data_IF_216479009888
#
_entry.id   IF_216479009888
#
_cell.length_a   1.000
_cell.length_b   1.000
_cell.length_c   1.000
_cell.angle_alpha   90.00
_cell.angle_beta   90.00
_cell.angle_gamma   90.00
#
_symmetry.space_group_name_H-M   'P 1'
#
loop_
_entity.id
_entity.type
_entity.pdbx_description
1 polymer ?
#
# COMPACT_ATOMS: atom_id res chain seq x y z
N UNK A 1 11.90 2.55 -5.63
CA UNK A 1 10.64 3.42 -5.80
C UNK A 1 11.06 4.38 -6.80
N UNK A 2 10.67 4.43 -7.87
CA UNK A 2 10.78 5.76 -9.04
C UNK A 2 9.83 6.84 -8.42
N UNK A 3 9.86 7.80 -7.56
CA UNK A 3 9.19 8.98 -6.80
C UNK A 3 10.03 10.43 -6.71
N UNK A 4 9.23 11.23 -7.06
CA UNK A 4 9.56 12.58 -6.22
C UNK A 4 9.41 12.43 -4.92
N UNK A 5 10.63 13.18 -4.26
CA UNK A 5 10.00 13.87 -3.00
C UNK A 5 9.72 14.81 -2.60
N UNK A 6 8.71 15.25 -2.19
CA UNK A 6 7.74 16.45 -2.18
C UNK A 6 8.60 17.31 -0.60
N UNK A 7 8.31 17.03 -0.08
CA UNK A 7 8.18 17.24 1.39
C UNK A 7 9.18 16.17 2.25
N UNK A 8 9.89 17.14 3.56
CA UNK A 8 10.21 15.98 4.94
C UNK A 8 11.96 15.66 4.71
N UNK A 9 12.32 15.37 5.97
CA UNK A 9 14.12 14.66 5.32
C UNK A 9 14.43 13.68 4.57
N UNK A 10 15.45 13.78 4.34
CA UNK A 10 16.13 12.45 3.43
C UNK A 10 15.43 11.28 3.83
N UNK A 11 15.72 10.14 2.76
CA UNK A 11 14.99 8.70 3.22
C UNK A 11 16.08 7.89 3.57
N UNK A 12 15.86 7.11 4.62
CA UNK A 12 16.42 6.18 4.98
C UNK A 12 16.53 4.61 4.07
N UNK A 13 17.00 3.78 4.30
CA UNK A 13 17.33 2.45 3.38
C UNK A 13 16.06 1.44 4.17
N UNK A 14 15.69 1.75 5.03
CA UNK A 14 14.02 1.36 5.62
C UNK A 14 12.99 2.08 5.21
N UNK A 15 12.98 3.56 4.86
CA UNK A 15 11.85 4.29 4.21
C UNK A 15 11.66 3.59 2.83
N UNK A 16 12.65 3.33 2.09
CA UNK A 16 12.66 2.83 0.36
C UNK A 16 12.47 1.52 0.78
N UNK A 17 12.88 0.85 1.04
CA UNK A 17 11.78 -0.67 1.35
C UNK A 17 10.72 -0.77 1.64
N UNK A 18 10.20 -0.17 2.70
CA UNK A 18 8.71 -0.17 3.50
C UNK A 18 7.66 0.57 2.38
N UNK A 19 8.50 1.62 1.82
CA UNK A 19 7.35 2.66 0.58
C UNK A 19 7.55 1.98 -0.44
N UNK A 20 8.20 0.67 -1.09
CA UNK A 20 8.30 -0.06 -2.32
C UNK A 20 7.03 -1.03 -2.33
N UNK A 21 7.30 -1.86 -0.69
CA UNK A 21 6.47 -2.73 -0.25
C UNK A 21 5.04 -2.16 -0.44
N UNK A 22 4.88 -1.08 0.26
CA UNK A 22 3.52 -0.23 0.35
C UNK A 22 3.09 0.33 -0.79
N UNK A 23 4.07 0.49 -2.05
CA UNK A 23 3.65 0.93 -3.36
C UNK A 23 3.15 0.15 -3.67
N UNK A 24 3.40 -1.07 -4.30
CA UNK A 24 3.55 -2.74 -4.74
C UNK A 24 2.11 -3.15 -4.09
N UNK A 25 1.43 -2.99 -2.83
CA UNK A 25 0.41 -3.92 -2.53
C UNK A 25 -0.61 -2.45 -2.69
N UNK A 26 -0.38 -1.20 -3.22
CA UNK A 26 -1.92 -1.10 -3.66
C UNK A 26 -1.90 -1.19 -5.24
N UNK A 27 -0.97 -1.09 -6.20
CA UNK A 27 -0.72 -1.30 -7.16
C UNK A 27 -1.43 -2.66 -7.69
N UNK A 28 -1.58 -3.52 -7.07
CA UNK A 28 -2.24 -4.90 -6.96
C UNK A 28 -3.62 -4.63 -7.26
N UNK A 29 -4.38 -3.90 -7.27
CA UNK A 29 -5.63 -3.01 -6.99
C UNK A 29 -5.94 -2.42 -7.68
N UNK A 30 -7.30 -2.59 -8.59
CA UNK A 30 -7.94 -1.52 -9.80
C UNK A 30 -8.37 -0.43 -9.28
N UNK A 31 -9.21 -0.27 -7.70
CA UNK A 31 -10.30 0.44 -7.01
C UNK A 31 -9.52 0.92 -6.11
N UNK A 32 -10.32 2.05 -5.70
CA UNK A 32 -9.47 2.53 -4.76
C UNK A 32 -8.41 1.88 -3.70
N UNK A 33 -7.22 2.37 -3.27
CA UNK A 33 -6.91 0.75 -2.15
C UNK A 33 -5.36 1.49 -1.30
N UNK A 34 -5.36 1.82 -0.05
CA UNK A 34 -4.57 2.09 0.76
C UNK A 34 -3.77 0.82 1.35
N UNK A 35 -2.60 1.29 2.06
CA UNK A 35 -1.57 -0.28 2.66
C UNK A 35 -0.98 0.77 3.67
N UNK A 36 -0.62 0.36 4.72
CA UNK A 36 -0.46 1.09 5.80
C UNK A 36 0.87 -0.39 6.09
N UNK A 37 2.28 -0.28 5.74
CA UNK A 37 3.44 -0.89 6.25
C UNK A 37 4.46 -0.35 6.97
N UNK A 38 5.22 -1.75 7.57
CA UNK A 38 6.06 -1.22 8.64
C UNK A 38 6.41 -2.58 8.88
N UNK A 39 8.28 -2.35 8.39
CA UNK A 39 8.78 -3.41 8.51
C UNK A 39 8.57 -4.16 6.91
N UNK A 40 8.37 -4.05 6.25
CA UNK A 40 7.71 -4.02 4.82
C UNK A 40 6.92 -5.61 5.03
N UNK A 41 5.66 -5.43 5.93
CA UNK A 41 4.64 -5.97 6.04
C UNK A 41 3.47 -5.25 6.74
N UNK A 42 2.49 -5.46 6.39
CA UNK A 42 0.97 -4.66 6.22
C UNK A 42 0.87 -4.84 7.51
N UNK A 43 0.81 -3.22 8.23
CA UNK A 43 -0.27 -3.34 9.71
C UNK A 43 -2.06 -3.34 8.89
N UNK A 44 -2.11 -3.29 7.36
CA UNK A 44 -3.36 -3.04 7.30
C UNK A 44 -3.16 -2.36 5.76
N UNK A 45 -4.39 -3.36 4.83
CA UNK A 45 -4.41 -2.78 3.70
C UNK A 45 -6.13 -2.72 3.60
N UNK A 46 -6.33 -2.26 2.51
CA UNK A 46 -8.13 -1.34 2.47
C UNK A 46 -8.34 -1.36 1.26
N UNK A 47 -8.89 -1.85 0.36
CA UNK A 47 -9.78 -1.46 -1.25
C UNK A 47 -11.11 -0.81 -0.88
N UNK A 48 -11.75 0.07 -1.50
CA UNK A 48 -12.97 0.87 -1.30
C UNK A 48 -12.94 1.99 -2.35
N UNK A 49 -14.43 1.14 -3.02
CA UNK A 49 -14.82 1.77 -4.63
C UNK A 49 -15.62 3.83 -3.99
N UNK A 50 -15.60 3.62 -2.28
CA UNK A 50 -15.86 5.15 -2.12
C UNK A 50 -14.59 5.94 -1.27
N UNK A 51 -13.26 5.83 -2.47
CA UNK A 51 -12.26 6.56 -2.38
C UNK A 51 -11.13 6.52 -1.17
N UNK A 52 -9.76 7.04 -1.40
CA UNK A 52 -8.61 6.70 -0.70
C UNK A 52 -9.55 7.12 0.94
N UNK A 53 -10.18 8.04 1.03
CA UNK A 53 -10.23 8.50 2.78
C UNK A 53 -10.63 7.73 3.39
N UNK A 54 -12.13 6.62 2.54
CA UNK A 54 -12.27 5.51 3.41
C UNK A 54 -11.36 4.00 3.38
N UNK A 55 -10.93 3.93 2.34
CA UNK A 55 -9.75 2.96 2.01
C UNK A 55 -8.50 2.97 3.38
N UNK A 56 -8.20 4.65 3.30
CA UNK A 56 -7.19 4.93 4.17
C UNK A 56 -7.60 4.70 5.86
N UNK A 57 -8.56 5.16 6.52
CA UNK A 57 -9.59 4.51 7.17
C UNK A 57 -9.90 3.05 7.94
N UNK A 58 -10.05 2.11 6.81
CA UNK A 58 -10.01 0.70 7.38
C UNK A 58 -8.95 0.15 7.03
N UNK A 59 -7.79 0.88 6.43
CA UNK A 59 -6.76 0.44 6.75
C UNK A 59 -5.97 0.54 8.13
N UNK A 60 -6.05 1.61 8.49
CA UNK A 60 -5.76 1.94 9.76
C UNK A 60 -6.41 0.97 10.83
N UNK A 61 -7.93 0.95 10.46
CA UNK A 61 -8.49 0.02 11.58
C UNK A 61 -8.30 -1.28 11.57
N UNK A 62 -7.63 -1.46 10.82
CA UNK A 62 -6.80 -3.65 10.82
C UNK A 62 -6.00 -3.72 12.27
N UNK A 63 -4.95 -2.53 12.39
CA UNK A 63 -4.06 -2.34 13.56
C UNK A 63 -3.86 -0.87 13.84
N UNK A 64 -4.26 -0.25 14.95
CA UNK A 64 -4.07 1.60 14.63
C UNK A 64 -2.90 1.23 15.72
N UNK A 65 -2.35 0.51 16.16
CA UNK A 65 -0.86 0.59 17.07
C UNK A 65 0.10 -0.01 16.37
N UNK A 66 0.44 -1.17 15.83
CA UNK A 66 1.32 -0.76 14.46
C UNK A 66 1.69 0.26 13.65
N UNK A 67 0.03 0.64 13.17
CA UNK A 67 0.09 1.81 12.00
C UNK A 67 0.84 3.23 12.66
N UNK A 68 1.25 3.28 13.60
CA UNK A 68 2.06 4.53 14.64
C UNK A 68 3.33 3.72 13.72
N UNK A 69 3.78 5.52 13.25
CA UNK A 69 5.08 5.51 12.76
C UNK A 69 5.35 4.56 11.25
N UNK A 70 4.20 4.02 10.72
CA UNK A 70 4.46 3.25 9.66
C UNK A 70 4.59 4.29 8.50
N UNK A 71 4.24 3.68 6.81
CA UNK A 71 4.53 3.83 5.74
C UNK A 71 3.02 4.06 5.42
N UNK A 72 2.37 4.75 4.55
CA UNK A 72 0.96 4.45 3.73
C UNK A 72 1.24 5.16 2.55
N UNK A 73 0.66 3.94 1.41
CA UNK A 73 0.65 3.69 0.14
C UNK A 73 -0.66 4.73 -0.39
N UNK A 74 -1.19 4.62 -1.39
CA UNK A 74 -2.39 5.18 -2.11
C UNK A 74 -2.36 5.30 -3.60
N UNK A 75 -3.15 4.64 -4.11
CA UNK A 75 -3.46 4.06 -5.45
C UNK A 75 -3.61 5.17 -6.21
N UNK A 76 -4.49 5.89 -5.95
CA UNK A 76 -5.04 7.68 -5.99
C UNK A 76 -4.78 8.72 -5.86
N UNK A 77 -5.12 9.87 -5.96
CA UNK A 77 -4.74 11.17 -5.71
C UNK A 77 -5.10 11.06 -4.10
N UNK A 78 -4.33 11.62 -3.47
CA UNK A 78 -4.49 12.00 -2.04
C UNK A 78 -5.43 13.37 -1.83
N UNK A 79 -6.61 13.35 -1.48
CA UNK A 79 -7.85 14.20 -1.31
C UNK A 79 -7.14 14.97 0.38
N UNK A 80 -7.97 16.24 0.65
CA UNK A 80 -8.13 16.79 1.91
C UNK A 80 -8.93 15.49 3.17
N UNK A 81 -9.73 14.91 2.63
CA UNK A 81 -10.52 14.26 3.64
C UNK A 81 -9.72 12.69 3.62
N UNK A 82 -8.70 12.40 3.24
CA UNK A 82 -7.66 11.78 3.43
C UNK A 82 -6.66 12.19 4.52
N UNK A 83 -6.02 13.03 4.07
CA UNK A 83 -4.85 14.11 4.58
C UNK A 83 -5.13 14.48 5.92
N UNK A 84 -6.72 14.97 6.12
CA UNK A 84 -7.26 15.39 8.04
C UNK A 84 -6.68 13.89 8.69
N UNK A 85 -7.40 13.09 8.78
CA UNK A 85 -7.03 11.96 9.52
C UNK A 85 -5.43 11.32 10.37
N UNK A 86 -4.91 11.20 8.53
CA UNK A 86 -3.40 10.78 8.16
C UNK A 86 -2.47 12.07 9.46
N UNK A 87 -2.93 13.27 8.95
CA UNK A 87 -2.30 14.52 9.81
C UNK A 87 -2.10 14.55 11.27
N UNK A 88 -3.22 13.65 11.92
CA UNK A 88 -3.38 13.00 13.55
C UNK A 88 -2.45 11.86 13.93
N UNK A 89 -1.95 11.36 13.17
CA UNK A 89 -1.54 10.18 13.58
C UNK A 89 0.26 10.35 13.06
N UNK A 90 1.06 10.03 13.79
CA UNK A 90 3.18 9.76 13.14
C UNK A 90 3.06 8.82 12.10
N UNK A 91 3.19 9.47 11.01
CA UNK A 91 3.34 8.58 9.57
C UNK A 91 4.75 8.95 9.18
N UNK A 92 5.49 8.13 9.32
CA UNK A 92 6.88 8.19 8.52
C UNK A 92 6.99 8.40 6.86
N UNK A 93 5.72 7.79 5.80
CA UNK A 93 6.56 8.50 4.87
C UNK A 93 4.86 8.01 4.03
N UNK A 94 3.89 9.03 2.85
CA UNK A 94 3.11 8.85 2.23
C UNK A 94 3.53 9.18 1.01
N UNK A 95 3.25 8.02 0.32
CA UNK A 95 3.66 7.90 -0.85
C UNK A 95 2.15 7.48 -1.85
N UNK A 96 2.17 8.42 -2.99
CA UNK A 96 0.57 8.39 -3.50
C UNK A 96 1.07 9.02 -5.34
N UNK A 97 0.04 9.16 -6.23
CA UNK A 97 0.38 9.34 -7.87
C UNK A 97 0.54 10.85 -7.72
N UNK A 98 -0.60 11.96 -6.86
CA UNK A 98 -0.31 12.95 -6.83
C UNK A 98 -1.34 13.49 -5.67
N UNK A 99 -1.24 14.83 -5.20
CA UNK A 99 -1.64 15.33 -4.27
C UNK A 99 -3.15 16.77 -4.64
N UNK A 100 -4.17 16.71 -4.16
CA UNK A 100 -4.73 17.86 -3.61
C UNK A 100 -4.21 19.08 -2.91
N UNK A 101 -4.25 19.88 -3.62
CA UNK A 101 -3.19 21.19 -3.36
C UNK A 101 -3.64 21.67 -1.32
N UNK A 102 -4.59 22.22 -1.30
CA UNK A 102 -5.22 21.83 0.46
C UNK A 102 -4.47 20.35 1.18
N UNK A 103 -4.85 19.03 0.59
CA UNK A 103 -4.03 18.12 1.25
C UNK A 103 -2.33 17.98 1.57
N UNK A 104 -2.25 18.78 0.23
CA UNK A 104 -0.37 18.76 0.17
C UNK A 104 0.28 19.79 1.57
N UNK A 105 -0.30 21.15 1.40
CA UNK A 105 -0.43 22.39 2.10
C UNK A 105 -0.63 21.52 3.71
N UNK A 106 -1.62 20.84 3.93
CA UNK A 106 -1.79 20.24 5.20
C UNK A 106 -0.70 19.61 5.95
N UNK A 107 -0.27 18.62 5.12
CA UNK A 107 0.78 17.31 5.33
C UNK A 107 1.79 18.23 6.02
N UNK A 108 2.48 19.12 4.80
CA UNK A 108 3.79 19.35 4.82
C UNK A 108 3.43 20.58 6.21
N UNK A 109 2.86 21.02 6.87
CA UNK A 109 3.01 21.53 7.87
C UNK A 109 3.73 20.83 9.35
N UNK A 110 3.64 19.35 8.72
CA UNK A 110 4.51 18.24 9.41
C UNK A 110 5.71 17.83 9.35
N UNK A 111 7.04 18.69 9.75
CA UNK A 111 8.18 18.61 9.16
C UNK A 111 8.65 17.08 9.07
N UNK A 112 8.31 16.26 9.47
CA UNK A 112 9.03 14.54 9.94
C UNK A 112 7.99 13.77 8.58
N UNK A 113 7.06 14.35 8.34
CA UNK A 113 6.72 13.40 7.51
C UNK A 113 7.22 13.55 6.04
N UNK A 114 7.88 12.24 5.51
CA UNK A 114 8.45 12.14 4.13
C UNK A 114 7.22 11.94 2.87
N UNK A 115 7.16 13.22 2.01
CA UNK A 115 5.80 13.06 0.91
C UNK A 115 6.41 12.60 -0.45
N UNK A 116 6.11 11.46 -1.07
CA UNK A 116 6.59 10.99 -2.74
C UNK A 116 5.43 11.14 -3.41
N UNK A 117 5.77 11.79 -4.35
CA UNK A 117 4.86 11.60 -5.73
C UNK A 117 5.46 10.47 -6.60
N UNK A 118 4.63 9.87 -6.91
CA UNK A 118 4.84 8.61 -7.76
C UNK A 118 3.86 7.99 -8.93
N UNK A 119 4.76 8.24 -9.95
CA UNK A 119 3.58 7.74 -11.51
C UNK A 119 4.00 6.46 -12.10
N UNK A 120 4.88 5.84 -11.09
CA UNK A 120 5.19 4.68 -11.74
C UNK A 120 3.97 3.64 -11.54
N UNK A 121 3.80 2.99 -12.52
CA UNK A 121 2.19 1.97 -12.48
C UNK A 121 3.03 0.51 -12.99
N UNK A 122 4.37 0.36 -13.35
CA UNK A 122 4.71 -0.62 -14.03
C UNK A 122 5.41 -1.30 -13.03
N UNK A 123 5.54 -2.52 -12.25
CA UNK A 123 5.87 -3.64 -11.89
C UNK A 123 7.04 -4.77 -12.58
N UNK A 124 8.31 -3.92 -12.17
CA UNK A 124 9.36 -4.42 -12.57
C UNK A 124 9.27 -6.53 -12.60
N UNK A 125 9.52 -6.61 -14.11
CA UNK A 125 9.12 -8.30 -14.58
C UNK A 125 9.86 -9.23 -13.91
N UNK A 126 11.36 -8.61 -13.30
CA UNK A 126 12.04 -9.24 -12.43
C UNK A 126 12.41 -8.73 -11.43
N UNK A 127 12.62 -9.59 -10.42
CA UNK A 127 13.31 -8.91 -8.94
C UNK A 127 14.81 -10.00 -8.82
N UNK A 128 15.39 -8.89 -8.14
CA UNK A 128 16.90 -8.93 -7.59
C UNK A 128 17.07 -8.82 -6.19
N UNK A 129 17.79 -10.30 -5.84
CA UNK A 129 17.85 -10.30 -4.40
C UNK A 129 19.54 -10.86 -4.38
N UNK A 130 20.28 -9.18 -3.70
CA UNK A 130 21.87 -10.01 -3.42
C UNK A 130 22.07 -10.86 -2.39
N UNK A 131 22.86 -11.74 -2.44
CA UNK A 131 23.35 -13.14 -1.35
C UNK A 131 24.58 -12.79 -1.67
N UNK A 132 25.44 -13.70 -0.42
CA UNK A 132 26.82 -13.62 -0.13
C UNK A 132 27.34 -14.26 -1.82
N UNK A 133 28.13 -13.84 -2.26
CA UNK A 133 28.91 -14.19 -3.67
C UNK A 133 27.78 -13.92 -4.82
N UNK A 134 27.39 -13.81 -4.62
CA UNK A 134 26.29 -13.37 -6.38
C UNK A 134 24.68 -12.97 -6.00
N UNK A 135 23.82 -12.50 -6.76
CA UNK A 135 22.65 -12.05 -6.73
C UNK A 135 21.91 -13.54 -7.63
N UNK A 136 20.53 -13.83 -6.77
CA UNK A 136 19.32 -14.27 -7.51
C UNK A 136 18.52 -13.19 -8.49
N UNK A 137 17.89 -13.62 -9.32
CA UNK A 137 17.43 -13.00 -10.39
C UNK A 137 16.18 -13.99 -10.50
N UNK A 138 14.43 -13.67 -10.42
CA UNK A 138 13.78 -14.44 -10.50
C UNK A 138 12.73 -13.54 -11.14
N UNK A 139 11.77 -14.33 -11.85
CA UNK A 139 10.49 -13.19 -12.35
C UNK A 139 9.46 -12.84 -11.16
N UNK A 140 9.03 -11.71 -11.32
CA UNK A 140 8.02 -11.16 -10.12
C UNK A 140 6.92 -11.97 -10.13
N UNK A 141 6.94 -11.95 -8.62
CA UNK A 141 5.14 -12.78 -8.28
C UNK A 141 4.23 -12.08 -8.86
N UNK A 142 3.57 -12.12 -9.18
CA UNK A 142 2.50 -11.37 -10.06
C UNK A 142 0.85 -12.34 -9.81
N UNK A 143 -0.24 -11.94 -9.98
CA UNK A 143 -1.35 -12.59 -9.60
C UNK A 143 -2.07 -12.83 -11.10
N UNK A 144 -1.52 -13.63 -11.68
CA UNK A 144 -2.05 -14.19 -13.23
C UNK A 144 -2.00 -15.21 -13.07
N UNK A 145 -1.71 -16.36 -11.92
CA UNK A 145 -1.76 -17.59 -12.74
C UNK A 145 -3.73 -18.03 -12.48
N UNK A 146 -4.02 -19.27 -13.54
CA UNK A 146 -5.47 -19.50 -13.55
C UNK A 146 -5.80 -20.71 -11.66
N UNK A 147 -4.82 -20.30 -11.08
CA UNK A 147 -5.35 -21.12 -10.05
C UNK A 147 -5.54 -20.01 -8.46
N UNK A 148 -5.03 -18.68 -9.37
CA UNK A 148 -5.18 -17.31 -8.23
C UNK A 148 -6.18 -16.79 -8.71
N UNK A 149 -7.47 -16.59 -9.71
CA UNK A 149 -8.88 -16.61 -9.74
C UNK A 149 -9.79 -17.33 -9.06
N UNK A 150 -10.31 -16.32 -8.18
CA UNK A 150 -11.38 -16.55 -7.39
C UNK A 150 -12.29 -17.34 -8.10
N UNK A 151 -12.84 -17.83 -9.50
CA UNK A 151 -13.43 -17.96 -10.68
C UNK A 151 -13.78 -19.03 -10.29
N UNK A 152 -12.17 -19.83 -10.42
CA UNK A 152 -12.09 -21.02 -10.15
C UNK A 152 -11.96 -21.75 -8.81
N UNK A 153 -12.32 -21.35 -7.76
CA UNK A 153 -11.70 -21.98 -6.50
C UNK A 153 -13.15 -22.72 -6.30
N UNK A 154 -13.01 -23.51 -5.87
CA UNK A 154 -13.94 -24.54 -5.32
C UNK A 154 -13.93 -24.43 -3.69
N UNK A 155 -14.82 -24.65 -2.94
CA UNK A 155 -14.88 -25.16 -1.83
C UNK A 155 -15.11 -26.27 -1.29
N UNK A 156 -14.18 -26.68 -0.41
CA UNK A 156 -13.79 -27.96 -0.04
C UNK A 156 -14.17 -28.69 1.52
N UNK A 157 -14.49 -27.67 1.89
CA UNK A 157 -15.06 -27.93 2.93
C UNK A 157 -15.99 -26.40 4.15
N UNK A 158 -16.80 -26.72 4.95
CA UNK A 158 -17.02 -25.75 5.68
C UNK A 158 -18.54 -25.68 5.16
N UNK A 159 -19.14 -23.96 5.65
CA UNK A 159 -20.25 -23.80 4.91
C UNK A 159 -20.23 -22.83 4.01
N UNK A 160 -21.16 -22.60 2.90
CA UNK A 160 -20.42 -21.65 2.35
C UNK A 160 -20.72 -20.22 2.56
N UNK A 161 -19.86 -19.42 2.34
CA UNK A 161 -19.04 -18.10 2.83
C UNK A 161 -20.12 -17.38 1.71
N UNK A 162 -20.69 -16.04 2.40
CA UNK A 162 -21.34 -14.99 1.95
C UNK A 162 -20.28 -14.26 0.77
N UNK A 163 -20.66 -13.03 0.29
CA UNK A 163 -20.28 -12.33 -0.80
C UNK A 163 -19.78 -11.56 -0.25
N UNK A 164 -19.40 -10.59 1.13
CA UNK A 164 -18.49 -10.00 1.90
C UNK A 164 -17.60 -11.04 2.08
N UNK A 165 -17.52 -12.54 2.83
CA UNK A 165 -16.63 -12.81 3.08
C UNK A 165 -15.75 -13.68 1.90
N UNK A 166 -16.44 -13.64 0.90
CA UNK A 166 -15.48 -13.98 -0.60
C UNK A 166 -14.26 -13.05 -0.96
N UNK A 167 -15.08 -12.04 -0.63
CA UNK A 167 -14.21 -10.67 -1.35
C UNK A 167 -13.59 -10.75 -0.31
N UNK A 168 -13.30 -10.62 0.95
CA UNK A 168 -12.10 -10.65 1.85
C UNK A 168 -11.25 -11.90 2.24
N UNK A 169 -11.68 -13.08 1.37
CA UNK A 169 -10.69 -13.97 0.99
C UNK A 169 -9.76 -13.49 -0.49
N UNK A 170 -10.25 -13.12 -1.18
CA UNK A 170 -9.65 -12.84 -2.46
C UNK A 170 -8.56 -11.54 -1.89
N UNK A 171 -9.30 -10.97 -1.53
CA UNK A 171 -7.87 -9.27 -0.67
C UNK A 171 -6.94 -10.02 0.13
N UNK A 172 -7.12 -11.20 1.03
CA UNK A 172 -6.24 -11.94 1.93
C UNK A 172 -5.56 -12.45 0.89
N UNK A 173 -5.71 -13.25 -0.22
CA UNK A 173 -5.05 -14.43 -1.62
C UNK A 173 -3.61 -13.15 -1.98
N UNK A 174 -3.85 -11.71 -2.04
CA UNK A 174 -3.26 -10.64 -3.06
C UNK A 174 -2.17 -10.29 -1.92
N UNK A 175 -2.10 -10.94 -0.45
CA UNK A 175 -1.26 -10.29 0.15
C UNK A 175 -0.98 -11.45 1.33
N UNK A 176 -0.40 -12.58 0.92
CA UNK A 176 0.36 -13.81 1.25
C UNK A 176 1.29 -14.21 0.44
#
# INVERSE_FOLDING_TARGET
VGAQQLHGKEMSFNNYTDAEAAWRAVLDHRDPAVAIMKHANPCGVAVCELGVAVAYQHAHECDPVSAFGGVVAANRKVDLAMAEPLSKIFTEVLIAPDYDADALELLMKKPSIRILKCDVTSINPFELRPVSGGVLLQATDLIDAAGDSPANWTQVSGQPVDVQTMKDLELSLIHI
#
